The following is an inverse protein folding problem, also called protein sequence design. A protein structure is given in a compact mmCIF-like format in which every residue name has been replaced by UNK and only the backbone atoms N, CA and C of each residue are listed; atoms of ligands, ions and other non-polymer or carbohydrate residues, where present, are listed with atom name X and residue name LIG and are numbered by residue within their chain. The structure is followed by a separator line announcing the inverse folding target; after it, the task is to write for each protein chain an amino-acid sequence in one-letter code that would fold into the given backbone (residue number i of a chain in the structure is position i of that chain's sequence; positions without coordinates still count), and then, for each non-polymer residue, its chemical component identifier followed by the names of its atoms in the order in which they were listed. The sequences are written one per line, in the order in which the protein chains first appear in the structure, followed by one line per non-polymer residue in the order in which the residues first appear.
data_IF_143680473429
#
_entry.id   IF_143680473429
#
_cell.length_a   1.000
_cell.length_b   1.000
_cell.length_c   1.000
_cell.angle_alpha   90.00
_cell.angle_beta   90.00
_cell.angle_gamma   90.00
#
_symmetry.space_group_name_H-M   'P 1'
#
loop_
_entity.id
_entity.type
_entity.pdbx_description
1 polymer ?
#
# COMPACT_ATOMS: atom_id res chain seq x y z
N UNK A 1 -17.34 8.58 15.96
CA UNK A 1 -15.99 9.51 14.81
C UNK A 1 -15.79 8.33 13.55
N UNK A 2 -15.76 8.91 12.70
CA UNK A 2 -15.52 9.05 11.51
C UNK A 2 -14.43 9.18 10.69
N UNK A 3 -13.48 8.55 9.76
CA UNK A 3 -12.08 9.37 9.40
C UNK A 3 -11.80 7.77 8.37
N UNK A 4 -10.91 9.11 7.34
CA UNK A 4 -10.42 8.02 6.04
C UNK A 4 -9.03 8.32 5.62
N UNK A 5 -8.63 7.28 5.17
CA UNK A 5 -7.41 6.75 5.16
C UNK A 5 -6.92 7.16 3.29
N UNK A 6 -5.94 8.03 2.97
CA UNK A 6 -5.69 7.97 1.69
C UNK A 6 -5.08 7.25 1.56
N UNK A 7 -4.69 6.20 0.60
CA UNK A 7 -4.27 4.87 -0.15
C UNK A 7 -3.89 4.96 -1.25
N UNK A 8 -3.95 5.72 -2.13
CA UNK A 8 -4.30 6.11 -3.36
C UNK A 8 -2.47 6.44 -3.93
N UNK A 9 -2.35 6.74 -5.35
CA UNK A 9 -0.94 6.90 -5.57
C UNK A 9 -0.68 5.82 -6.32
N UNK A 10 0.33 6.69 -7.68
CA UNK A 10 0.92 5.22 -8.56
C UNK A 10 2.23 4.44 -8.26
N UNK A 11 2.65 5.09 -6.72
CA UNK A 11 3.51 3.95 -6.44
C UNK A 11 5.01 3.84 -7.38
N UNK A 12 5.36 4.88 -8.39
CA UNK A 12 6.21 4.82 -9.17
C UNK A 12 7.61 4.13 -8.40
N UNK A 13 8.28 4.82 -7.52
CA UNK A 13 9.02 4.57 -6.62
C UNK A 13 9.50 3.20 -6.09
N UNK A 14 8.13 2.10 -6.14
CA UNK A 14 8.49 0.76 -5.91
C UNK A 14 8.04 -0.06 -6.82
N UNK A 15 8.36 0.30 -8.10
CA UNK A 15 8.12 -0.62 -9.22
C UNK A 15 9.32 -1.66 -9.49
N UNK A 16 9.70 -2.85 -9.84
CA UNK A 16 8.28 -3.67 -9.96
C UNK A 16 7.03 -3.84 -9.29
N UNK A 17 7.09 -4.21 -8.15
CA UNK A 17 6.70 -4.44 -6.66
C UNK A 17 4.81 -3.99 -7.32
N UNK A 18 4.68 -2.39 -7.51
CA UNK A 18 3.54 -1.77 -7.43
C UNK A 18 3.25 -2.09 -9.07
N UNK A 19 3.63 -2.80 -10.11
CA UNK A 19 3.06 -3.12 -11.28
C UNK A 19 1.35 -3.88 -10.92
N UNK A 20 1.80 -4.65 -10.22
CA UNK A 20 0.14 -6.10 -9.84
C UNK A 20 -0.37 -5.50 -8.50
N UNK A 21 0.59 -5.02 -7.57
CA UNK A 21 0.16 -4.75 -5.71
C UNK A 21 0.36 -3.09 -5.64
N UNK A 22 -0.97 -2.45 -5.38
CA UNK A 22 -1.20 -1.48 -5.00
C UNK A 22 0.31 -1.01 -3.55
N UNK A 23 0.45 -0.41 -3.28
CA UNK A 23 1.53 0.26 -2.88
C UNK A 23 1.19 -0.08 -1.02
N UNK A 24 -0.26 0.18 -0.86
CA UNK A 24 -1.06 -0.11 0.65
C UNK A 24 -0.68 -1.67 1.06
N UNK A 25 -0.87 -2.20 0.10
CA UNK A 25 -1.66 -4.03 0.07
C UNK A 25 -0.09 -4.22 -0.09
N UNK A 26 1.36 -4.25 -0.28
CA UNK A 26 2.36 -4.57 -0.39
C UNK A 26 2.77 -5.35 1.26
N UNK A 27 3.39 -6.29 1.34
CA UNK A 27 3.38 -7.06 3.10
C UNK A 27 4.78 -6.51 3.31
N UNK A 28 4.69 -6.11 4.66
CA UNK A 28 5.89 -6.01 6.09
C UNK A 28 5.89 -7.12 6.17
N UNK A 29 6.20 -7.71 6.35
CA UNK A 29 6.70 -9.23 7.11
C UNK A 29 5.41 -10.02 6.67
N UNK A 30 4.60 -10.37 7.45
CA UNK A 30 3.40 -11.41 7.27
C UNK A 30 2.52 -10.47 6.94
N UNK A 31 2.10 -8.79 7.05
CA UNK A 31 1.11 -8.32 6.89
C UNK A 31 1.41 -6.99 5.92
N UNK A 32 -0.47 -6.48 5.11
CA UNK A 32 0.04 -5.32 4.57
C UNK A 32 0.68 -3.99 5.25
N UNK A 33 1.05 -3.07 4.47
CA UNK A 33 1.20 -1.76 5.06
C UNK A 33 0.12 -1.12 5.55
N UNK A 34 -1.25 -1.20 5.44
CA UNK A 34 -2.33 -0.65 5.68
C UNK A 34 -2.82 -1.62 7.00
N UNK A 35 -2.06 -2.70 7.47
CA UNK A 35 -2.23 -3.78 8.47
C UNK A 35 -1.57 -2.46 10.35
N UNK A 36 -0.62 -1.80 9.46
CA UNK A 36 0.01 -0.74 10.79
C UNK A 36 -0.43 0.84 10.73
#
# INVERSE_FOLDING_TARGET
MKAVILAGGLGRRLRPLTFSIPKPLLPVGEKPILAF
#
